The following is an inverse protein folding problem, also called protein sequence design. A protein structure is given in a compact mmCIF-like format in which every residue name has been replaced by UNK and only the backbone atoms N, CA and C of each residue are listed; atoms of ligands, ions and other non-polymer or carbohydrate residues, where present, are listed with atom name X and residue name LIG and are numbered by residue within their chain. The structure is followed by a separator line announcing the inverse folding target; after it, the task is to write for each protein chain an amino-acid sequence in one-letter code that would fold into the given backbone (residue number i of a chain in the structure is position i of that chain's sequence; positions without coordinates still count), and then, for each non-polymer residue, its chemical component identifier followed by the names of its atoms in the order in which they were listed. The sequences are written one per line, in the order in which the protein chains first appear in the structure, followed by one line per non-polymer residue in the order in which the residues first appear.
data_IF_634473371889
#
_entry.id   IF_634473371889
#
_cell.length_a   1.000
_cell.length_b   1.000
_cell.length_c   1.000
_cell.angle_alpha   90.00
_cell.angle_beta   90.00
_cell.angle_gamma   90.00
#
_symmetry.space_group_name_H-M   'P 1'
#
loop_
_entity.id
_entity.type
_entity.pdbx_description
1 polymer ?
#
# COMPACT_ATOMS: atom_id res chain seq x y z
N UNK A 1 -36.17 67.56 14.05
CA UNK A 1 -35.58 67.23 12.33
C UNK A 1 -35.46 65.77 12.28
N UNK A 2 -35.95 65.29 10.97
CA UNK A 2 -36.35 63.58 10.94
C UNK A 2 -36.52 62.98 11.37
N UNK A 3 -37.91 62.34 11.77
CA UNK A 3 -38.46 61.22 10.99
C UNK A 3 -37.41 59.98 10.06
N UNK A 4 -37.66 59.34 10.76
CA UNK A 4 -38.10 57.53 9.76
C UNK A 4 -39.02 56.45 10.32
N UNK A 5 -40.24 56.66 9.42
CA UNK A 5 -41.06 55.05 9.65
C UNK A 5 -41.52 55.11 8.90
N UNK A 6 -41.80 53.64 8.90
CA UNK A 6 -42.74 51.97 8.67
C UNK A 6 -42.67 51.68 7.15
N UNK A 7 -42.67 50.23 6.88
CA UNK A 7 -43.21 49.26 7.03
C UNK A 7 -43.11 48.03 6.04
N UNK A 8 -43.24 46.99 5.94
CA UNK A 8 -42.95 46.57 4.73
C UNK A 8 -43.62 46.14 3.61
N UNK A 9 -42.96 45.62 2.16
CA UNK A 9 -44.17 45.33 1.37
C UNK A 9 -43.80 44.05 1.07
N UNK A 10 -44.97 43.26 0.34
CA UNK A 10 -44.56 41.94 -0.23
C UNK A 10 -45.25 42.14 -2.07
N UNK A 11 -44.80 40.78 -2.77
CA UNK A 11 -45.14 39.96 -4.11
C UNK A 11 -44.76 41.43 -5.05
N UNK A 12 -44.51 40.36 -6.28
CA UNK A 12 -44.68 40.38 -7.24
C UNK A 12 -43.72 39.54 -8.08
N UNK A 13 -44.13 38.69 -8.61
CA UNK A 13 -44.94 37.59 -9.69
C UNK A 13 -45.17 38.49 -11.04
N UNK A 14 -44.39 37.95 -11.86
CA UNK A 14 -44.73 37.18 -13.40
C UNK A 14 -43.43 36.86 -14.02
N UNK A 15 -44.08 35.76 -14.34
CA UNK A 15 -44.20 35.11 -15.87
C UNK A 15 -43.08 34.81 -16.45
N UNK A 16 -42.36 33.87 -17.63
CA UNK A 16 -42.90 32.67 -17.42
C UNK A 16 -41.82 32.09 -17.69
N UNK A 17 -41.82 30.59 -17.92
CA UNK A 17 -42.64 29.88 -19.21
C UNK A 17 -42.68 28.01 -18.63
N UNK A 18 -43.39 27.26 -19.37
CA UNK A 18 -43.28 25.91 -19.25
C UNK A 18 -42.22 25.32 -20.89
N UNK A 19 -41.21 24.66 -20.44
CA UNK A 19 -41.63 23.08 -21.17
C UNK A 19 -41.49 21.91 -20.41
N UNK A 20 -42.18 20.89 -20.98
CA UNK A 20 -42.13 19.43 -20.18
C UNK A 20 -41.12 18.64 -20.39
N UNK A 21 -40.79 17.67 -19.99
CA UNK A 21 -40.04 16.47 -19.81
C UNK A 21 -39.97 15.68 -20.98
N UNK A 22 -38.56 15.92 -21.85
CA UNK A 22 -38.86 14.84 -23.27
C UNK A 22 -37.56 14.43 -22.63
N UNK A 23 -38.15 12.71 -23.06
CA UNK A 23 -37.73 11.81 -23.61
C UNK A 23 -36.58 10.66 -23.73
N UNK A 24 -36.00 9.66 -22.92
CA UNK A 24 -35.18 8.97 -23.76
C UNK A 24 -34.48 9.13 -25.05
N UNK A 25 -33.27 8.95 -24.49
CA UNK A 25 -32.09 8.72 -26.16
C UNK A 25 -31.86 7.60 -25.77
N UNK A 26 -31.67 6.74 -26.75
CA UNK A 26 -31.23 5.35 -26.66
C UNK A 26 -29.80 4.78 -26.86
N UNK A 27 -29.81 3.81 -26.22
CA UNK A 27 -28.62 3.16 -26.99
C UNK A 27 -28.34 3.23 -28.65
N UNK A 28 -27.45 3.88 -28.87
CA UNK A 28 -26.70 3.20 -30.25
C UNK A 28 -25.35 2.61 -30.38
N UNK A 29 -26.20 1.24 -30.68
CA UNK A 29 -24.98 -0.11 -31.40
C UNK A 29 -24.28 0.57 -32.30
N UNK A 30 -23.03 1.06 -32.32
CA UNK A 30 -21.94 1.06 -32.86
C UNK A 30 -21.03 -0.32 -33.66
N UNK A 31 -21.65 -1.37 -34.15
CA UNK A 31 -21.30 -2.19 -35.07
C UNK A 31 -20.27 -1.68 -35.95
N UNK A 32 -18.90 -1.57 -35.54
CA UNK A 32 -17.35 -1.44 -36.32
C UNK A 32 -16.92 -3.10 -36.57
N UNK A 33 -17.52 -3.40 -37.24
CA UNK A 33 -16.56 -4.46 -37.70
C UNK A 33 -15.17 -4.76 -38.11
N UNK A 34 -14.55 -3.94 -37.83
CA UNK A 34 -13.13 -4.01 -38.30
C UNK A 34 -12.72 -5.13 -38.25
N UNK A 35 -12.73 -5.89 -39.50
CA UNK A 35 -11.78 -7.28 -39.71
C UNK A 35 -10.32 -7.32 -39.54
N UNK A 36 -9.52 -7.25 -38.61
CA UNK A 36 -8.39 -7.41 -38.59
C UNK A 36 -8.03 -9.10 -38.38
N UNK A 37 -7.73 -9.80 -39.33
CA UNK A 37 -7.04 -11.34 -39.19
C UNK A 37 -5.44 -11.11 -38.93
N UNK A 38 -5.00 -11.27 -37.19
CA UNK A 38 -3.70 -10.86 -36.86
C UNK A 38 -3.26 -12.61 -37.15
N UNK A 39 -2.66 -12.80 -38.16
CA UNK A 39 -1.99 -13.97 -38.80
C UNK A 39 -0.79 -14.50 -36.96
N UNK A 40 -1.21 -15.64 -36.63
CA UNK A 40 -0.09 -16.48 -35.89
C UNK A 40 1.27 -16.37 -36.37
N UNK A 41 2.36 -15.55 -35.56
CA UNK A 41 3.50 -15.50 -35.70
C UNK A 41 3.95 -16.28 -34.50
N UNK A 42 4.06 -17.05 -33.54
CA UNK A 42 4.38 -18.07 -32.76
C UNK A 42 5.98 -17.82 -32.72
N UNK A 43 6.66 -16.61 -32.05
CA UNK A 43 8.14 -16.79 -32.03
C UNK A 43 7.84 -17.10 -30.12
N UNK A 44 8.54 -18.10 -29.68
CA UNK A 44 8.95 -18.33 -28.55
C UNK A 44 9.47 -17.65 -27.98
N UNK A 45 9.20 -16.45 -27.16
CA UNK A 45 10.77 -15.98 -26.62
C UNK A 45 10.42 -16.71 -25.01
N UNK A 46 11.18 -17.94 -25.13
CA UNK A 46 11.44 -18.43 -23.73
C UNK A 46 12.24 -17.16 -23.04
N UNK A 47 11.48 -16.99 -21.87
CA UNK A 47 12.15 -16.02 -20.72
C UNK A 47 11.72 -16.42 -19.22
N UNK A 48 12.40 -17.93 -19.15
CA UNK A 48 12.80 -18.73 -18.02
C UNK A 48 13.33 -17.70 -16.76
N UNK A 49 12.40 -16.51 -16.20
CA UNK A 49 13.61 -15.84 -15.20
C UNK A 49 12.65 -15.22 -14.35
N UNK A 50 11.75 -16.13 -13.63
CA UNK A 50 10.91 -15.56 -12.34
C UNK A 50 11.24 -16.74 -11.49
N UNK A 51 12.45 -17.30 -11.34
CA UNK A 51 12.83 -18.24 -10.59
C UNK A 51 13.94 -18.05 -9.69
N UNK A 52 14.46 -17.40 -10.61
CA UNK A 52 16.29 -17.14 -9.90
C UNK A 52 15.84 -15.61 -9.19
N UNK A 53 15.02 -15.00 -8.86
CA UNK A 53 14.73 -13.45 -8.20
C UNK A 53 14.21 -13.56 -6.79
N UNK A 54 14.11 -14.62 -6.28
CA UNK A 54 13.97 -15.21 -4.74
C UNK A 54 14.22 -16.26 -4.06
N UNK A 55 15.52 -16.82 -4.58
CA UNK A 55 16.23 -17.57 -3.69
C UNK A 55 17.75 -16.89 -3.82
N UNK A 56 17.78 -16.66 -2.18
CA UNK A 56 18.77 -16.24 -2.04
C UNK A 56 19.97 -17.39 -1.73
N UNK A 57 20.93 -17.18 -2.74
CA UNK A 57 21.81 -18.61 -3.12
C UNK A 57 23.43 -18.16 -2.23
N UNK A 58 23.66 -18.30 -1.09
CA UNK A 58 24.41 -18.81 -0.44
C UNK A 58 25.14 -19.57 -1.13
N UNK A 59 25.90 -20.18 -1.94
CA UNK A 59 26.96 -20.93 -2.52
C UNK A 59 28.08 -20.56 -2.12
N UNK A 60 29.03 -21.20 -0.66
CA UNK A 60 29.90 -21.09 -0.43
C UNK A 60 30.79 -22.49 -0.72
N UNK A 61 31.65 -21.94 -1.78
CA UNK A 61 32.36 -23.05 -2.63
C UNK A 61 33.19 -23.86 -1.34
N UNK A 62 33.22 -25.39 -0.42
CA UNK A 62 34.24 -25.51 0.35
C UNK A 62 35.82 -25.87 -0.29
N UNK A 63 36.66 -24.74 -0.24
CA UNK A 63 37.96 -25.21 -0.66
C UNK A 63 38.61 -25.21 1.39
N UNK A 64 39.25 -26.29 1.35
CA UNK A 64 39.73 -26.20 2.85
C UNK A 64 40.99 -25.53 2.87
N UNK A 65 41.07 -24.57 3.26
CA UNK A 65 42.15 -23.97 3.58
C UNK A 65 42.74 -23.67 5.18
N UNK A 66 43.90 -24.31 5.68
CA UNK A 66 44.15 -24.28 6.75
C UNK A 66 44.22 -23.05 7.85
N UNK A 67 44.28 -23.25 8.95
CA UNK A 67 43.55 -23.01 10.19
C UNK A 67 45.01 -21.96 10.54
N UNK A 68 44.39 -20.32 10.42
CA UNK A 68 45.05 -19.59 11.32
C UNK A 68 44.89 -18.75 12.28
N UNK A 69 44.76 -18.53 13.48
CA UNK A 69 44.11 -18.17 14.73
C UNK A 69 43.96 -16.63 14.94
N UNK A 70 42.77 -15.91 13.77
CA UNK A 70 43.37 -14.25 14.16
C UNK A 70 42.08 -14.26 15.09
N UNK A 71 42.74 -12.91 15.71
CA UNK A 71 41.76 -12.39 17.54
C UNK A 71 40.36 -12.12 17.53
N UNK A 72 39.72 -12.70 18.73
CA UNK A 72 38.33 -12.55 18.98
C UNK A 72 37.71 -11.63 18.40
N UNK A 73 36.97 -11.84 17.71
CA UNK A 73 36.22 -10.28 16.87
C UNK A 73 34.71 -9.73 18.49
N UNK A 74 35.22 -8.76 18.45
CA UNK A 74 34.49 -7.96 19.50
C UNK A 74 33.03 -7.88 19.13
N UNK A 75 32.14 -8.04 20.08
CA UNK A 75 30.79 -8.48 19.93
C UNK A 75 30.48 -7.29 19.16
N UNK A 76 29.70 -7.07 17.44
CA UNK A 76 29.21 -6.20 17.02
C UNK A 76 27.91 -5.65 17.40
N UNK A 77 27.60 -4.30 17.82
CA UNK A 77 26.67 -3.89 18.83
C UNK A 77 25.51 -4.27 18.15
N UNK A 78 24.34 -3.97 18.78
CA UNK A 78 23.01 -4.93 18.28
C UNK A 78 22.49 -4.28 17.20
N UNK A 79 22.61 -4.93 16.21
CA UNK A 79 22.05 -4.22 14.68
C UNK A 79 20.48 -4.04 14.94
N UNK A 80 20.68 -2.83 15.67
CA UNK A 80 18.99 -1.75 15.58
C UNK A 80 17.35 -2.01 14.43
N UNK A 81 16.91 -3.02 15.15
CA UNK A 81 16.21 -3.42 14.36
C UNK A 81 15.16 -1.94 13.28
N UNK A 82 13.97 -2.49 12.68
CA UNK A 82 12.90 -1.64 12.53
C UNK A 82 11.95 -1.55 13.31
N UNK A 83 11.89 -0.19 13.84
CA UNK A 83 9.83 -0.30 14.40
C UNK A 83 9.54 -0.16 13.87
N UNK A 84 7.73 -0.53 14.02
CA UNK A 84 6.72 -0.80 13.04
C UNK A 84 5.85 -0.32 14.16
N UNK A 85 5.58 0.94 13.83
CA UNK A 85 4.13 1.43 14.71
C UNK A 85 2.69 0.87 14.53
N UNK A 86 2.08 0.61 14.83
CA UNK A 86 0.65 -0.37 14.85
C UNK A 86 -0.23 0.64 15.26
N UNK A 87 -1.01 1.16 15.14
CA UNK A 87 -2.26 2.00 15.21
C UNK A 87 -3.52 0.76 15.09
N UNK A 88 -3.75 1.11 16.72
CA UNK A 88 -5.27 0.60 17.39
C UNK A 88 -6.24 1.82 17.12
N UNK A 89 -6.92 1.90 16.25
CA UNK A 89 -8.49 3.39 16.10
C UNK A 89 -9.43 3.17 17.15
N UNK A 90 -9.68 1.67 18.07
CA UNK A 90 -10.38 1.29 19.11
C UNK A 90 -10.34 2.13 20.08
N UNK A 91 -9.27 2.06 20.59
CA UNK A 91 -8.61 2.90 21.94
C UNK A 91 -7.70 4.61 21.49
N UNK A 92 -7.52 4.53 20.13
CA UNK A 92 -6.79 5.28 19.52
C UNK A 92 -5.26 6.00 19.97
N UNK A 93 -4.70 4.39 20.57
CA UNK A 93 -3.25 4.31 20.48
C UNK A 93 -2.55 4.06 19.83
N UNK A 94 -1.19 4.13 19.52
CA UNK A 94 -0.03 3.81 18.89
C UNK A 94 0.84 3.16 19.70
N UNK A 95 1.10 2.05 19.06
CA UNK A 95 2.49 1.22 19.96
C UNK A 95 3.52 0.56 19.07
N UNK A 96 4.54 0.39 19.36
CA UNK A 96 5.73 -0.19 18.44
C UNK A 96 5.99 -1.56 18.91
N UNK A 97 5.96 -2.28 17.96
CA UNK A 97 7.16 -3.40 17.31
C UNK A 97 7.97 -3.71 16.42
N UNK A 98 8.96 -3.88 16.77
CA UNK A 98 10.30 -4.31 16.38
C UNK A 98 10.23 -5.20 15.02
N UNK A 99 10.75 -5.30 13.77
CA UNK A 99 10.21 -5.96 12.52
C UNK A 99 10.35 -7.54 12.56
N UNK A 100 11.93 -7.97 13.33
CA UNK A 100 11.78 -9.29 13.35
C UNK A 100 10.65 -9.79 14.11
N UNK A 101 10.35 -9.34 15.26
CA UNK A 101 9.12 -10.11 16.53
C UNK A 101 8.11 -9.65 15.44
N UNK A 102 7.68 -8.38 14.78
CA UNK A 102 6.21 -8.86 14.13
C UNK A 102 6.06 -9.62 12.67
N UNK A 103 7.57 -9.60 12.51
CA UNK A 103 7.49 -10.74 10.83
C UNK A 103 7.16 -12.22 11.47
N UNK A 104 7.84 -12.53 12.60
CA UNK A 104 7.60 -14.37 13.08
C UNK A 104 6.37 -14.78 13.42
N UNK A 105 5.59 -13.38 14.07
CA UNK A 105 4.14 -13.46 14.66
C UNK A 105 2.77 -13.44 12.97
N UNK A 106 3.50 -12.74 12.27
CA UNK A 106 2.32 -12.09 11.13
C UNK A 106 2.30 -13.63 9.67
N UNK A 107 1.61 -14.92 10.65
CA UNK A 107 1.26 -15.81 9.84
C UNK A 107 0.47 -15.90 9.14
N UNK A 108 -0.44 -16.74 8.28
CA UNK A 108 -1.36 -17.09 7.44
C UNK A 108 -2.90 -16.86 7.91
N UNK A 109 -3.02 -17.38 9.79
CA UNK A 109 -3.83 -16.94 10.48
C UNK A 109 -4.01 -15.46 11.02
N UNK A 110 -3.03 -14.94 11.58
CA UNK A 110 -2.67 -13.66 12.37
C UNK A 110 -3.96 -12.72 11.66
N UNK A 111 -4.48 -12.52 12.75
CA UNK A 111 -5.59 -10.98 12.49
C UNK A 111 -4.67 -9.95 13.29
N UNK A 112 -5.26 -8.35 12.65
CA UNK A 112 -4.86 -7.31 13.43
C UNK A 112 -4.72 -7.42 15.00
N UNK A 113 -5.59 -7.53 14.97
CA UNK A 113 -5.77 -7.92 16.89
C UNK A 113 -4.85 -9.03 17.67
N UNK A 114 -4.48 -9.77 16.99
CA UNK A 114 -3.52 -10.75 17.04
C UNK A 114 -1.91 -10.19 17.42
N UNK A 115 -2.03 -9.17 15.99
CA UNK A 115 -0.54 -8.50 16.35
C UNK A 115 -0.83 -7.33 17.14
N UNK A 116 -1.62 -6.60 17.57
CA UNK A 116 -2.10 -5.78 19.08
C UNK A 116 -1.58 -6.63 19.92
N UNK A 117 -2.39 -7.68 20.41
CA UNK A 117 -2.27 -8.19 21.49
C UNK A 117 -0.64 -8.58 21.92
N UNK A 118 0.09 -9.58 20.91
CA UNK A 118 1.11 -9.84 21.19
C UNK A 118 2.60 -8.73 21.76
N UNK A 119 2.04 -7.00 21.12
CA UNK A 119 2.66 -6.43 22.13
C UNK A 119 2.41 -5.87 23.27
N UNK A 120 1.43 -6.76 24.14
CA UNK A 120 1.43 -6.40 25.30
C UNK A 120 1.43 -7.87 26.47
N UNK A 121 1.99 -8.93 25.29
CA UNK A 121 2.63 -10.33 26.06
C UNK A 121 3.90 -9.68 26.87
N UNK A 122 3.77 -9.88 28.25
CA UNK A 122 4.69 -10.13 29.06
C UNK A 122 6.11 -10.95 29.04
N UNK A 123 5.64 -11.56 27.89
CA UNK A 123 7.18 -13.01 28.06
C UNK A 123 7.74 -12.62 26.86
N UNK A 124 7.28 -11.98 26.42
CA UNK A 124 8.35 -11.31 24.87
C UNK A 124 9.27 -10.01 25.51
N UNK A 125 10.67 -10.18 24.94
CA UNK A 125 11.67 -9.29 25.46
C UNK A 125 11.41 -8.14 24.34
N UNK A 126 9.59 -7.18 24.90
CA UNK A 126 9.58 -6.41 23.51
C UNK A 126 10.05 -4.76 24.80
N UNK A 127 10.53 -3.92 24.60
CA UNK A 127 10.58 -2.38 24.81
C UNK A 127 9.00 -1.89 24.81
N UNK A 128 7.88 -2.24 25.42
CA UNK A 128 6.53 -1.71 25.96
C UNK A 128 6.18 -0.95 26.06
N UNK A 129 6.03 0.36 26.00
CA UNK A 129 5.93 1.56 26.50
C UNK A 129 5.01 1.84 25.38
N UNK A 130 3.81 3.05 26.14
CA UNK A 130 2.47 3.81 25.01
C UNK A 130 3.74 5.00 24.46
N UNK A 131 3.76 4.59 23.05
CA UNK A 131 5.15 5.26 22.00
C UNK A 131 4.46 6.07 21.43
N UNK A 132 4.25 7.49 21.03
CA UNK A 132 4.25 8.32 20.25
C UNK A 132 4.99 7.79 19.29
N UNK A 133 4.83 8.62 18.11
CA UNK A 133 6.15 8.38 17.05
C UNK A 133 6.42 9.58 16.85
N UNK A 134 8.28 9.09 17.09
CA UNK A 134 9.21 9.92 17.14
C UNK A 134 8.93 11.05 16.42
N UNK A 135 8.34 11.72 16.41
CA UNK A 135 8.33 12.73 14.90
C UNK A 135 9.29 14.08 15.46
N UNK A 136 10.16 14.43 14.54
CA UNK A 136 11.26 15.65 14.52
C UNK A 136 10.29 16.93 15.17
N UNK A 137 10.64 17.55 15.83
CA UNK A 137 9.67 19.13 15.85
C UNK A 137 10.15 20.23 15.16
N UNK A 138 9.07 20.77 14.37
CA UNK A 138 9.18 21.62 13.54
C UNK A 138 9.51 21.39 12.22
N UNK A 139 9.21 19.50 11.67
CA UNK A 139 9.54 19.21 10.44
C UNK A 139 7.90 18.44 9.94
N UNK A 140 7.58 19.12 8.75
CA UNK A 140 6.65 18.63 8.10
C UNK A 140 6.58 17.03 7.84
N UNK A 141 5.27 16.51 8.54
CA UNK A 141 5.01 14.99 7.92
C UNK A 141 4.19 15.05 6.69
N UNK A 142 5.06 14.25 6.41
CA UNK A 142 4.87 13.68 4.78
C UNK A 142 4.17 12.10 4.70
N UNK A 143 3.03 11.87 4.44
CA UNK A 143 2.46 10.30 4.52
C UNK A 143 2.54 9.83 3.35
N UNK A 144 2.94 8.83 3.57
CA UNK A 144 3.30 8.33 2.00
C UNK A 144 2.49 6.24 2.36
N UNK A 145 1.21 6.27 1.41
CA UNK A 145 0.94 5.41 1.14
C UNK A 145 1.24 4.18 0.35
N UNK A 146 1.69 2.75 0.99
CA UNK A 146 1.96 1.79 -0.11
C UNK A 146 1.33 0.70 0.05
N UNK A 147 0.66 1.14 -1.49
CA UNK A 147 -0.30 0.45 -2.01
C UNK A 147 -0.54 -1.10 -2.22
N UNK A 148 -0.79 -2.12 -1.63
CA UNK A 148 -0.88 -3.61 -1.56
C UNK A 148 -1.93 -3.56 -2.09
N UNK A 149 -2.24 -4.47 -3.58
CA UNK A 149 -3.46 -5.10 -3.88
C UNK A 149 -4.58 -5.78 -3.07
N UNK A 150 -6.00 -5.59 -3.72
CA UNK A 150 -7.10 -5.76 -2.59
C UNK A 150 -7.21 -5.18 -0.86
N UNK A 151 -6.13 -4.09 -0.40
CA UNK A 151 -6.26 -3.77 0.52
C UNK A 151 -6.65 -1.59 0.11
N UNK A 152 -8.06 -2.09 -0.47
CA UNK A 152 -8.61 -0.17 -0.49
C UNK A 152 -7.56 0.11 -1.71
N UNK A 153 -6.81 -0.39 -2.76
CA UNK A 153 -5.98 0.77 -3.11
C UNK A 153 -6.61 1.66 -4.38
N UNK A 154 -7.71 0.61 -4.88
CA UNK A 154 -7.94 2.19 -6.00
C UNK A 154 -8.72 3.03 -5.20
N UNK A 155 -9.84 3.19 -3.92
CA UNK A 155 -10.19 4.31 -3.01
C UNK A 155 -8.85 5.36 -2.82
N UNK A 156 -7.69 4.79 -2.16
CA UNK A 156 -6.35 5.53 -1.73
C UNK A 156 -5.72 6.19 -2.97
N UNK A 157 -5.99 5.29 -4.29
CA UNK A 157 -5.18 6.23 -5.40
C UNK A 157 -6.27 7.64 -6.13
N UNK A 158 -7.73 7.29 -5.72
CA UNK A 158 -8.63 8.53 -6.12
C UNK A 158 -8.64 9.48 -4.73
N UNK A 159 -8.27 9.30 -3.49
CA UNK A 159 -7.83 9.71 -2.67
C UNK A 159 -6.27 10.62 -2.90
N UNK A 160 -5.62 10.07 -3.06
CA UNK A 160 -4.45 10.77 -3.24
C UNK A 160 -4.42 11.64 -4.43
N UNK A 161 -4.89 11.42 -5.58
CA UNK A 161 -5.24 12.37 -6.79
C UNK A 161 -6.12 13.92 -6.52
N UNK A 162 -7.03 13.27 -5.55
CA UNK A 162 -8.35 14.14 -5.34
C UNK A 162 -7.23 15.48 -4.56
N UNK A 163 -5.99 14.67 -3.58
CA UNK A 163 -5.73 15.73 -2.53
C UNK A 163 -3.97 16.46 -3.57
N UNK A 164 -3.55 15.90 -4.60
CA UNK A 164 -2.80 16.30 -5.46
C UNK A 164 -3.36 17.34 -6.29
N UNK A 165 -4.42 17.47 -6.90
CA UNK A 165 -5.43 18.67 -7.10
C UNK A 165 -5.56 19.29 -6.45
N UNK A 166 -6.09 19.35 -4.96
CA UNK A 166 -6.65 20.36 -4.34
C UNK A 166 -5.64 21.03 -3.72
N UNK A 167 -4.40 20.24 -3.32
CA UNK A 167 -3.18 20.99 -2.63
C UNK A 167 -2.00 21.26 -3.49
N UNK A 168 -1.97 20.69 -4.92
CA UNK A 168 -0.80 20.99 -5.74
C UNK A 168 -1.47 21.65 -7.31
N UNK A 169 -2.64 22.01 -7.10
CA UNK A 169 -3.30 21.85 -8.52
C UNK A 169 -2.88 20.95 -9.60
N UNK A 170 -2.51 19.83 -9.53
CA UNK A 170 -2.36 19.14 -10.30
C UNK A 170 -3.56 18.52 -11.22
N UNK A 171 -3.12 17.83 -12.65
CA UNK A 171 -4.14 17.75 -13.20
C UNK A 171 -5.91 16.77 -12.54
N UNK A 172 -6.89 16.98 -12.28
CA UNK A 172 -7.85 16.22 -11.96
C UNK A 172 -8.01 14.81 -12.71
N UNK A 173 -8.24 13.70 -11.95
CA UNK A 173 -8.51 12.35 -12.74
C UNK A 173 -9.70 12.52 -14.20
N UNK A 174 -8.26 12.27 -15.32
CA UNK A 174 -9.25 12.39 -16.49
C UNK A 174 -9.37 11.31 -17.56
N UNK A 175 -9.80 10.82 -18.31
CA UNK A 175 -10.15 9.93 -18.53
C UNK A 175 -8.71 8.81 -18.85
N UNK A 176 -8.06 9.26 -19.18
CA UNK A 176 -6.25 8.39 -19.78
C UNK A 176 -5.61 8.32 -18.23
N UNK A 177 -6.08 8.86 -17.25
CA UNK A 177 -5.16 9.01 -15.86
C UNK A 177 -5.21 7.67 -14.92
N UNK A 178 -4.45 6.97 -14.77
CA UNK A 178 -4.23 5.79 -14.31
C UNK A 178 -3.74 5.50 -13.05
N UNK A 179 -2.78 6.91 -12.81
CA UNK A 179 -1.96 6.66 -11.32
C UNK A 179 -2.01 7.94 -11.06
N UNK A 180 -2.23 8.55 -10.01
CA UNK A 180 -1.38 9.52 -9.03
C UNK A 180 0.20 10.04 -9.94
N UNK A 181 0.65 11.09 -9.62
CA UNK A 181 1.63 11.56 -9.99
C UNK A 181 2.43 11.19 -9.02
N UNK A 182 4.33 10.31 -9.50
CA UNK A 182 4.68 9.62 -8.62
C UNK A 182 4.55 8.52 -7.90
N UNK A 183 3.51 7.82 -8.32
CA UNK A 183 2.64 6.02 -8.08
C UNK A 183 3.70 5.14 -8.65
N UNK A 184 4.44 5.52 -9.56
CA UNK A 184 5.22 4.56 -9.98
C UNK A 184 6.84 4.58 -10.28
N UNK A 185 6.85 6.06 -9.83
CA UNK A 185 8.49 6.25 -9.85
C UNK A 185 8.81 7.48 -8.93
N UNK A 186 9.73 7.12 -8.07
CA UNK A 186 10.33 7.22 -6.66
C UNK A 186 11.33 8.76 -7.25
N UNK A 187 11.64 8.64 -8.34
CA UNK A 187 11.92 9.72 -8.85
C UNK A 187 11.23 11.16 -9.40
N UNK A 188 10.01 10.78 -9.69
CA UNK A 188 9.12 11.33 -9.81
C UNK A 188 8.05 11.54 -8.66
N UNK A 189 8.61 11.29 -7.73
CA UNK A 189 7.42 11.42 -6.22
C UNK A 189 8.49 12.31 -5.45
N UNK A 190 9.98 12.51 -5.64
CA UNK A 190 10.83 12.85 -4.86
C UNK A 190 10.53 14.59 -5.45
N UNK A 191 10.39 14.63 -6.42
CA UNK A 191 10.27 15.60 -7.53
C UNK A 191 8.76 16.35 -6.81
N UNK A 192 7.76 15.46 -7.29
CA UNK A 192 6.53 15.75 -6.90
C UNK A 192 6.69 16.62 -5.82
N UNK A 193 7.42 15.85 -4.47
CA UNK A 193 7.25 16.48 -3.08
C UNK A 193 7.86 17.98 -2.71
N UNK A 194 8.97 18.06 -3.63
CA UNK A 194 9.55 19.49 -3.91
C UNK A 194 8.48 20.66 -4.60
N UNK A 195 7.94 19.92 -5.79
CA UNK A 195 6.98 21.09 -6.57
C UNK A 195 5.55 20.93 -5.06
N UNK A 196 5.43 19.90 -4.93
CA UNK A 196 4.01 20.33 -4.00
C UNK A 196 4.04 20.28 -2.75
N UNK A 197 4.60 21.72 -1.95
CA UNK A 197 4.78 21.97 -1.00
C UNK A 197 3.92 21.90 0.18
N UNK A 198 2.47 22.12 -0.35
CA UNK A 198 1.68 21.86 0.72
C UNK A 198 0.73 20.94 1.11
N UNK A 199 0.99 19.78 0.11
CA UNK A 199 0.67 18.14 0.14
C UNK A 199 1.41 17.53 0.99
N UNK A 200 0.31 16.82 1.60
CA UNK A 200 0.55 15.79 3.16
C UNK A 200 0.66 14.29 2.35
N UNK A 201 0.02 14.31 1.51
CA UNK A 201 -0.23 12.38 1.04
C UNK A 201 -0.06 12.15 -0.08
N UNK A 202 1.06 11.26 -0.06
CA UNK A 202 1.14 10.68 -1.81
C UNK A 202 0.95 9.02 -1.63
N UNK A 203 -0.05 7.87 -2.56
CA UNK A 203 0.56 6.97 -2.72
C UNK A 203 1.71 6.63 -3.49
N UNK A 204 2.37 5.33 -3.31
CA UNK A 204 2.93 4.29 -4.34
C UNK A 204 2.88 3.15 -3.85
N UNK A 205 3.30 2.59 -5.40
CA UNK A 205 3.36 1.14 -5.98
C UNK A 205 4.65 0.31 -5.66
N UNK A 206 4.57 -0.47 -4.90
CA UNK A 206 5.76 -1.57 -4.86
C UNK A 206 7.30 -0.63 -4.70
N UNK A 207 7.50 0.40 -4.09
CA UNK A 207 9.06 1.35 -4.10
C UNK A 207 9.42 1.04 -3.25
N UNK A 208 10.48 1.02 -3.23
CA UNK A 208 11.76 0.85 -1.92
C UNK A 208 12.15 2.16 -1.68
N UNK A 209 12.70 2.30 -0.12
CA UNK A 209 13.46 3.33 0.06
C UNK A 209 14.37 3.58 -0.92
N UNK A 210 14.70 4.94 -1.76
CA UNK A 210 15.47 5.66 -2.23
C UNK A 210 16.45 6.74 -1.38
N UNK A 211 17.97 6.81 -1.80
CA UNK A 211 18.14 7.82 -1.03
C UNK A 211 17.76 9.53 -1.58
N UNK A 212 17.39 9.61 -2.85
CA UNK A 212 16.94 10.99 -2.73
C UNK A 212 15.81 11.64 -1.72
N UNK A 213 15.54 10.80 -1.07
CA UNK A 213 14.17 11.65 0.33
C UNK A 213 15.45 12.19 1.16
N UNK A 214 16.72 11.83 0.94
CA UNK A 214 17.61 12.71 2.38
C UNK A 214 18.01 13.95 1.82
N UNK A 215 17.49 14.55 0.87
CA UNK A 215 17.48 16.22 0.38
C UNK A 215 16.06 16.52 1.16
N UNK A 216 15.34 15.77 1.63
CA UNK A 216 14.27 16.58 2.22
C UNK A 216 14.41 16.67 3.96
N UNK A 217 15.32 16.32 4.24
CA UNK A 217 15.48 15.90 5.65
C UNK A 217 15.35 16.98 6.76
N UNK A 218 15.95 18.35 6.32
CA UNK A 218 15.81 19.67 6.59
C UNK A 218 14.61 20.61 6.62
N UNK A 219 13.70 19.68 5.86
CA UNK A 219 12.03 20.19 5.97
C UNK A 219 10.65 19.09 6.52
N UNK A 220 11.28 17.65 6.65
CA UNK A 220 10.15 16.87 6.75
C UNK A 220 11.01 15.39 7.32
N UNK A 221 9.81 14.72 7.69
CA UNK A 221 9.70 13.07 8.02
C UNK A 221 8.74 12.78 7.23
N UNK A 222 8.96 11.43 7.57
CA UNK A 222 8.29 10.62 6.62
C UNK A 222 7.09 9.78 7.38
N UNK A 223 6.23 9.40 7.16
CA UNK A 223 5.33 8.41 7.45
C UNK A 223 4.89 7.54 6.53
N UNK A 224 5.45 6.09 6.25
CA UNK A 224 5.23 5.28 5.36
C UNK A 224 4.34 4.48 5.90
N UNK A 225 2.85 4.57 5.58
CA UNK A 225 1.92 3.80 6.04
C UNK A 225 1.49 2.48 5.06
N UNK A 226 1.93 1.36 5.43
CA UNK A 226 1.32 -0.38 4.86
C UNK A 226 -0.24 -0.53 5.19
N UNK A 227 -0.83 -1.44 5.06
CA UNK A 227 -2.27 -1.84 4.99
C UNK A 227 -1.79 -3.30 5.51
N UNK A 228 -2.32 -3.53 6.47
CA UNK A 228 -2.42 -5.39 6.96
C UNK A 228 -3.23 -5.77 6.49
N UNK A 229 -3.54 -7.01 6.02
CA UNK A 229 -4.68 -8.00 5.49
C UNK A 229 -4.49 -9.20 6.38
N UNK A 230 -5.30 -9.82 6.55
CA UNK A 230 -5.33 -11.45 6.96
C UNK A 230 -4.93 -12.75 5.75
N UNK A 231 -4.08 -13.11 5.19
CA UNK A 231 -3.32 -14.07 4.15
C UNK A 231 -4.74 -14.52 3.24
N UNK A 232 -4.98 -15.11 3.61
CA UNK A 232 -6.82 -15.99 3.21
C UNK A 232 -7.38 -15.08 2.74
N UNK A 233 -8.09 -14.11 3.44
CA UNK A 233 -8.74 -13.22 2.78
C UNK A 233 -8.52 -12.31 2.01
N UNK A 234 -6.75 -12.03 1.49
CA UNK A 234 -6.18 -11.94 0.50
C UNK A 234 -6.27 -12.62 -0.46
N UNK A 235 -6.41 -13.66 -0.55
CA UNK A 235 -5.89 -14.69 -1.75
C UNK A 235 -6.99 -14.84 -2.29
N UNK A 236 -8.43 -15.26 -1.39
CA UNK A 236 -10.12 -15.18 -1.59
C UNK A 236 -10.28 -14.40 -2.27
N UNK A 237 -10.14 -13.04 -2.02
CA UNK A 237 -10.08 -11.26 -2.87
C UNK A 237 -9.23 -11.62 -4.06
N UNK A 238 -8.47 -12.10 -3.82
CA UNK A 238 -7.48 -12.18 -5.68
C UNK A 238 -8.32 -12.89 -6.81
N UNK A 239 -8.50 -14.27 -5.87
CA UNK A 239 -9.24 -15.57 -6.86
C UNK A 239 -10.59 -14.31 -7.32
N UNK A 240 -11.08 -14.01 -6.22
CA UNK A 240 -12.92 -12.97 -6.56
C UNK A 240 -12.82 -12.26 -7.81
N UNK A 241 -11.56 -11.33 -7.52
CA UNK A 241 -10.77 -10.59 -8.73
C UNK A 241 -11.28 -11.40 -10.02
N UNK A 242 -9.95 -12.19 -9.58
CA UNK A 242 -10.00 -12.98 -11.48
C UNK A 242 -11.34 -13.34 -12.02
N UNK A 243 -11.83 -14.34 -11.17
CA UNK A 243 -13.31 -14.23 -11.86
C UNK A 243 -14.14 -13.32 -12.18
N UNK A 244 -14.04 -11.93 -11.94
CA UNK A 244 -14.92 -10.97 -12.00
C UNK A 244 -14.07 -10.25 -12.94
N UNK A 245 -13.21 -10.57 -13.55
CA UNK A 245 -12.12 -9.79 -14.13
C UNK A 245 -12.38 -10.89 -16.17
N UNK A 246 -11.90 -11.89 -15.71
CA UNK A 246 -11.70 -12.78 -16.92
C UNK A 246 -12.45 -13.89 -17.00
N UNK A 247 -13.59 -14.29 -15.96
CA UNK A 247 -14.60 -15.18 -15.98
C UNK A 247 -14.00 -16.68 -15.38
N UNK A 248 -14.12 -18.10 -16.30
CA UNK A 248 -13.59 -19.30 -15.92
C UNK A 248 -12.56 -18.53 -16.79
N UNK A 249 -12.14 -18.12 -17.75
CA UNK A 249 -10.90 -18.93 -18.64
C UNK A 249 -9.77 -18.46 -17.87
N UNK A 250 -10.27 -16.88 -16.78
CA UNK A 250 -9.07 -16.35 -15.92
C UNK A 250 -9.00 -17.63 -14.76
N UNK A 251 -9.95 -17.75 -14.27
CA UNK A 251 -10.08 -18.94 -13.08
C UNK A 251 -8.75 -20.04 -13.65
N UNK A 252 -9.43 -20.85 -14.83
CA UNK A 252 -8.55 -22.00 -15.40
C UNK A 252 -6.53 -21.50 -15.46
N UNK A 253 -6.67 -20.45 -16.17
CA UNK A 253 -5.28 -20.11 -16.16
C UNK A 253 -4.85 -20.12 -14.75
N UNK A 254 -5.28 -19.13 -13.79
CA UNK A 254 -5.03 -19.38 -12.25
C UNK A 254 -4.46 -20.75 -11.66
N UNK A 255 -5.56 -21.43 -11.74
CA UNK A 255 -5.12 -22.89 -11.39
C UNK A 255 -3.94 -23.75 -12.62
N UNK A 256 -3.61 -23.44 -13.34
CA UNK A 256 -2.67 -24.05 -14.08
C UNK A 256 -1.51 -23.60 -13.60
N UNK A 257 -1.43 -21.91 -13.02
CA UNK A 257 0.02 -21.76 -12.85
C UNK A 257 -0.27 -21.81 -11.36
N UNK A 258 -0.92 -22.13 -10.17
CA UNK A 258 -0.88 -22.31 -8.79
C UNK A 258 -0.34 -24.25 -9.08
N UNK A 259 -1.38 -25.01 -10.32
CA UNK A 259 -0.39 -26.03 -9.96
C UNK A 259 1.61 -26.27 -10.32
N UNK A 260 2.17 -24.85 -10.68
CA UNK A 260 3.22 -24.86 -11.05
C UNK A 260 4.00 -23.50 -10.50
N UNK A 261 3.79 -24.01 -9.41
CA UNK A 261 3.72 -22.13 -8.22
C UNK A 261 4.16 -21.41 -8.90
N UNK A 262 3.69 -20.83 -9.85
CA UNK A 262 3.57 -19.56 -10.69
C UNK A 262 2.60 -18.10 -9.92
N UNK A 263 3.33 -17.18 -10.36
CA UNK A 263 2.15 -16.08 -9.42
C UNK A 263 1.62 -15.86 -10.61
N UNK A 264 0.09 -15.61 -10.71
CA UNK A 264 -0.19 -14.49 -11.36
C UNK A 264 -0.19 -13.47 -11.88
N UNK A 265 0.02 -12.75 -12.85
CA UNK A 265 0.51 -12.01 -12.91
C UNK A 265 -0.27 -10.86 -12.48
N UNK A 266 -1.18 -10.17 -12.47
CA UNK A 266 -2.54 -8.98 -12.61
C UNK A 266 -2.44 -8.96 -10.56
N UNK A 267 -3.18 -10.64 -10.29
CA UNK A 267 -3.86 -10.54 -8.96
C UNK A 267 -3.06 -11.39 -8.01
N UNK A 268 -2.91 -12.96 -8.48
CA UNK A 268 -2.84 -13.79 -7.29
C UNK A 268 -1.08 -14.38 -7.38
N UNK A 269 -0.13 -13.25 -6.68
CA UNK A 269 1.29 -13.41 -6.18
C UNK A 269 1.66 -12.47 -5.24
N UNK A 270 2.45 -13.74 -4.61
CA UNK A 270 3.03 -13.35 -3.11
C UNK A 270 4.15 -12.37 -2.91
N UNK A 271 4.68 -11.85 -4.43
CA UNK A 271 5.48 -10.69 -3.97
C UNK A 271 4.52 -9.27 -3.89
N UNK A 272 3.30 -9.33 -4.49
CA UNK A 272 2.28 -7.91 -3.85
C UNK A 272 1.35 -8.24 -2.28
N UNK A 273 1.77 -9.46 -1.77
CA UNK A 273 1.05 -9.15 -0.45
C UNK A 273 1.44 -8.23 0.61
N UNK A 274 1.18 -7.62 1.29
CA UNK A 274 1.61 -6.85 2.44
C UNK A 274 2.32 -7.06 3.40
N UNK A 275 2.73 -8.14 3.68
CA UNK A 275 4.28 -8.35 4.39
C UNK A 275 5.52 -8.70 3.73
N UNK A 276 5.51 -9.28 2.34
CA UNK A 276 6.33 -9.26 1.17
C UNK A 276 6.62 -8.35 0.96
N UNK A 277 5.59 -7.15 0.74
CA UNK A 277 6.09 -5.72 0.06
C UNK A 277 6.35 -4.71 1.79
N UNK A 278 6.37 -5.54 2.49
CA UNK A 278 6.85 -4.48 3.85
C UNK A 278 8.26 -5.05 3.88
N UNK A 279 8.48 -6.47 4.19
CA UNK A 279 10.02 -6.67 4.29
C UNK A 279 10.77 -6.00 3.04
N UNK A 280 10.57 -6.78 1.76
CA UNK A 280 11.48 -5.65 1.05
C UNK A 280 11.59 -4.15 1.02
N UNK A 281 10.35 -3.51 1.65
CA UNK A 281 10.70 -2.07 1.64
C UNK A 281 11.57 -2.07 3.06
N UNK A 282 11.46 -2.88 4.47
CA UNK A 282 12.42 -3.23 5.66
C UNK A 282 13.88 -3.19 4.78
N UNK A 283 13.96 -4.27 4.28
CA UNK A 283 15.66 -4.52 3.11
C UNK A 283 15.99 -2.95 2.47
N UNK A 284 15.10 -2.46 1.85
CA UNK A 284 15.63 -1.13 1.14
C UNK A 284 16.25 -0.46 2.41
N UNK A 285 15.44 -0.09 3.26
CA UNK A 285 15.57 0.64 4.59
C UNK A 285 17.14 0.69 5.06
N UNK A 286 17.03 -0.83 5.72
CA UNK A 286 18.37 -1.26 6.17
C UNK A 286 19.53 -0.69 5.65
N UNK A 287 19.15 -1.14 4.15
CA UNK A 287 20.99 -0.75 3.32
C UNK A 287 20.71 0.83 2.77
N UNK A 288 20.16 1.14 3.12
CA UNK A 288 19.79 2.96 3.19
C UNK A 288 20.92 3.28 4.40
N UNK A 289 20.39 2.67 5.32
CA UNK A 289 20.63 2.76 6.76
C UNK A 289 22.59 2.85 6.73
N UNK A 290 23.07 1.86 6.05
CA UNK A 290 23.92 1.13 6.10
C UNK A 290 25.07 2.11 5.41
N UNK A 291 24.69 3.23 4.94
CA UNK A 291 25.25 3.64 3.79
C UNK A 291 25.89 5.33 4.82
N UNK A 292 27.41 5.07 5.33
CA UNK A 292 28.13 5.99 6.24
C UNK A 292 27.59 7.86 6.52
N UNK A 293 27.20 7.81 5.56
CA UNK A 293 26.75 9.41 5.40
C UNK A 293 25.15 9.65 5.98
N UNK A 294 24.10 8.45 6.47
CA UNK A 294 22.81 8.85 6.36
C UNK A 294 22.04 7.67 7.43
N UNK A 295 23.46 7.11 8.23
CA UNK A 295 22.96 6.12 9.19
C UNK A 295 22.36 6.47 10.56
N UNK A 296 22.55 7.74 11.10
CA UNK A 296 21.51 8.27 12.18
C UNK A 296 20.14 8.99 11.85
N UNK A 297 20.49 9.80 10.64
CA UNK A 297 19.84 10.31 9.75
C UNK A 297 18.44 10.09 9.57
N UNK A 298 18.60 8.34 8.84
CA UNK A 298 17.55 8.02 8.12
C UNK A 298 16.19 7.30 9.09
N UNK A 299 16.97 6.95 10.09
CA UNK A 299 16.16 6.50 11.60
C UNK A 299 15.06 8.00 11.87
N UNK A 300 15.79 8.92 12.23
CA UNK A 300 15.03 9.92 12.49
C UNK A 300 14.05 10.74 11.57
N UNK A 301 13.92 10.35 10.51
CA UNK A 301 13.03 10.58 9.59
C UNK A 301 11.90 9.67 8.67
N UNK A 302 12.77 8.06 9.28
CA UNK A 302 11.46 7.43 8.29
C UNK A 302 10.90 6.68 9.27
N UNK A 303 9.60 6.61 9.79
CA UNK A 303 8.41 6.16 10.19
C UNK A 303 8.01 4.99 9.52
N UNK A 304 7.31 4.13 9.89
CA UNK A 304 6.73 3.61 9.37
C UNK A 304 5.29 2.91 9.96
N UNK A 305 4.19 3.05 9.61
CA UNK A 305 2.65 2.51 10.14
C UNK A 305 2.44 1.60 9.31
N UNK A 306 2.01 0.39 10.32
CA UNK A 306 0.88 -0.95 10.02
C UNK A 306 -0.53 -0.22 10.53
N UNK A 307 -1.53 -0.05 9.58
CA UNK A 307 -2.91 -0.36 10.33
C UNK A 307 -3.54 -1.65 9.59
N UNK A 308 -4.84 -1.88 10.25
CA UNK A 308 -5.93 -2.75 9.65
C UNK A 308 -6.55 -1.88 8.41
N UNK A 309 -6.58 -2.38 7.23
CA UNK A 309 -6.83 -2.20 5.82
C UNK A 309 -8.41 -1.45 6.07
N UNK A 310 -9.39 -1.95 6.74
CA UNK A 310 -10.71 -1.69 7.27
C UNK A 310 -10.62 -0.53 7.66
N UNK A 311 -9.88 -0.31 9.08
CA UNK A 311 -9.66 1.05 9.65
C UNK A 311 -8.85 3.01 9.28
N UNK A 312 -9.05 2.72 7.98
CA UNK A 312 -8.01 3.55 7.52
C UNK A 312 -8.32 4.79 7.87
N UNK A 313 -9.96 5.18 7.88
CA UNK A 313 -10.40 6.49 8.61
C UNK A 313 -9.98 6.90 10.09
N UNK A 314 -9.90 5.39 10.88
CA UNK A 314 -9.82 5.91 12.38
C UNK A 314 -8.53 6.10 12.75
N UNK A 315 -7.51 5.90 11.56
CA UNK A 315 -6.28 5.30 11.62
C UNK A 315 -5.68 6.87 11.24
N UNK A 316 -6.57 7.82 10.17
CA UNK A 316 -6.24 8.96 9.80
C UNK A 316 -6.70 9.79 11.15
N UNK A 317 -7.82 9.52 11.40
CA UNK A 317 -8.24 10.79 12.74
C UNK A 317 -7.47 10.70 13.88
N UNK A 318 -6.76 9.60 14.22
CA UNK A 318 -5.93 8.82 15.36
C UNK A 318 -4.76 10.14 15.18
N UNK A 319 -4.14 9.85 13.82
CA UNK A 319 -3.04 10.80 13.39
C UNK A 319 -3.26 12.11 13.27
N UNK A 320 -4.18 12.79 12.70
CA UNK A 320 -4.74 13.88 13.16
C UNK A 320 -4.53 14.49 14.44
N UNK A 321 -5.34 13.85 15.44
CA UNK A 321 -5.34 14.40 16.87
C UNK A 321 -4.45 14.47 17.41
N UNK A 322 -3.27 13.45 16.88
CA UNK A 322 -1.87 13.54 18.23
C UNK A 322 -1.04 14.06 17.21
N UNK A 323 -0.97 14.19 15.90
CA UNK A 323 0.07 14.73 14.91
C UNK A 323 -0.11 16.09 14.10
N UNK A 324 -1.26 16.04 14.15
CA UNK A 324 -1.93 17.02 13.20
C UNK A 324 -2.17 16.92 11.77
N UNK A 325 -1.22 15.44 11.26
CA UNK A 325 -1.14 15.03 9.74
C UNK A 325 -3.03 15.27 9.79
N UNK A 326 -3.11 16.22 8.33
CA UNK A 326 -3.91 16.07 7.89
C UNK A 326 -5.31 15.19 7.71
N UNK A 327 -6.24 15.29 7.52
CA UNK A 327 -7.28 13.71 6.88
C UNK A 327 -6.60 13.79 5.08
N UNK A 328 -7.11 12.47 5.26
CA UNK A 328 -6.87 12.47 3.47
C UNK A 328 -8.34 11.92 3.18
N UNK A 329 -9.02 12.75 1.90
CA UNK A 329 -10.37 12.89 1.30
C UNK A 329 -10.56 11.59 0.80
N UNK A 330 -11.80 11.43 0.80
CA UNK A 330 -12.24 10.18 -0.28
C UNK A 330 -11.92 9.08 0.06
N UNK A 331 -11.23 9.04 1.11
CA UNK A 331 -11.40 7.06 1.48
C UNK A 331 -12.52 6.47 2.06
N UNK A 332 -13.46 7.36 2.33
CA UNK A 332 -14.98 6.70 2.51
C UNK A 332 -15.83 6.73 1.32
N UNK A 333 -15.42 6.92 0.22
CA UNK A 333 -16.01 6.79 -1.06
C UNK A 333 -16.33 4.88 -1.68
N UNK A 334 -15.33 4.07 -0.74
CA UNK A 334 -15.30 2.67 -1.01
C UNK A 334 -15.53 1.99 -2.41
N UNK A 335 -14.35 2.91 -3.73
CA UNK A 335 -14.25 2.32 -4.46
C UNK A 335 -14.11 1.08 -5.32
N UNK A 336 -15.02 0.25 -5.87
CA UNK A 336 -15.39 -0.85 -6.16
C UNK A 336 -15.28 -1.99 -4.88
N UNK A 337 -16.11 -1.51 -3.90
CA UNK A 337 -16.64 -2.22 -2.79
C UNK A 337 -18.03 -3.08 -3.44
N UNK A 338 -18.74 -2.62 -4.22
CA UNK A 338 -19.62 -3.93 -4.72
C UNK A 338 -18.92 -4.67 -5.75
N UNK A 339 -18.67 -6.04 -5.34
CA UNK A 339 -18.61 -6.39 -6.37
C UNK A 339 -19.45 -7.45 -6.57
N UNK A 340 -19.58 -8.25 -8.12
CA UNK A 340 -20.81 -9.05 -8.39
C UNK A 340 -20.65 -10.19 -7.42
N UNK A 341 -21.83 -10.79 -7.60
CA UNK A 341 -21.80 -12.30 -6.94
C UNK A 341 -20.70 -13.49 -7.69
N UNK A 342 -20.62 -14.34 -6.62
CA UNK A 342 -19.79 -15.73 -7.96
C UNK A 342 -17.87 -15.47 -6.96
N UNK A 343 -17.44 -16.63 -7.58
CA UNK A 343 -16.10 -16.99 -7.53
C UNK A 343 -15.68 -17.92 -8.78
N UNK A 344 -14.18 -17.90 -8.42
CA UNK A 344 -13.84 -19.50 -8.78
C UNK A 344 -14.37 -20.80 -8.95
N UNK A 345 -14.96 -21.41 -9.31
CA UNK A 345 -15.90 -23.09 -9.24
C UNK A 345 -14.84 -23.92 -8.44
N UNK A 346 -13.58 -23.29 -8.63
CA UNK A 346 -12.96 -24.29 -7.77
C UNK A 346 -11.91 -23.62 -6.74
N UNK A 347 -12.66 -22.91 -5.95
CA UNK A 347 -12.06 -21.36 -4.86
C UNK A 347 -10.85 -22.45 -4.10
N UNK A 348 -11.75 -23.25 -3.27
CA UNK A 348 -11.25 -23.59 -2.08
C UNK A 348 -9.94 -24.50 -2.65
N UNK A 349 -10.05 -25.51 -3.55
CA UNK A 349 -9.14 -26.02 -4.35
C UNK A 349 -7.90 -25.21 -4.93
N UNK A 350 -7.70 -23.85 -4.79
CA UNK A 350 -7.27 -23.03 -5.62
C UNK A 350 -6.08 -22.86 -4.37
N UNK A 351 -7.43 -22.05 -3.14
CA UNK A 351 -6.94 -21.42 -1.77
C UNK A 351 -5.26 -22.67 -1.40
N UNK A 352 -6.19 -24.14 -1.27
CA UNK A 352 -5.07 -24.87 -0.75
C UNK A 352 -4.18 -25.01 -1.76
N UNK A 353 -4.07 -24.96 -3.32
CA UNK A 353 -2.76 -25.34 -4.22
C UNK A 353 -1.64 -23.60 -3.64
N UNK A 354 -2.66 -22.68 -3.69
CA UNK A 354 -1.80 -21.54 -3.39
C UNK A 354 -1.24 -21.75 -1.55
N UNK A 355 -1.60 -21.90 -0.80
CA UNK A 355 -1.25 -22.42 0.30
C UNK A 355 0.03 -23.31 0.74
N UNK A 356 0.05 -24.15 -0.74
CA UNK A 356 0.85 -25.11 -0.53
C UNK A 356 2.19 -24.74 -1.56
N UNK A 357 2.03 -23.94 -2.47
CA UNK A 357 3.03 -22.76 -2.81
C UNK A 357 3.77 -22.43 -2.58
N UNK A 358 3.09 -21.17 -1.04
CA UNK A 358 3.40 -19.77 -0.63
C UNK A 358 3.26 -19.77 0.28
N UNK A 359 2.86 -20.88 1.52
CA UNK A 359 2.89 -20.01 3.03
C UNK A 359 3.74 -20.25 3.50
N UNK A 360 4.95 -21.14 3.47
CA UNK A 360 6.59 -21.46 3.99
C UNK A 360 7.23 -20.24 3.40
N UNK A 361 7.29 -19.49 2.46
CA UNK A 361 7.58 -18.31 2.09
C UNK A 361 7.52 -17.12 3.06
N UNK A 362 5.74 -17.21 3.10
CA UNK A 362 4.86 -16.00 4.25
C UNK A 362 6.16 -16.23 6.08
N UNK A 363 6.66 -17.24 6.19
CA UNK A 363 7.02 -17.35 7.28
C UNK A 363 8.49 -17.14 7.09
N UNK A 364 9.48 -16.93 5.96
CA UNK A 364 10.90 -16.97 5.65
C UNK A 364 11.40 -15.80 5.79
N UNK A 365 9.91 -14.57 4.79
CA UNK A 365 9.95 -13.27 4.91
C UNK A 365 10.01 -12.48 6.37
N UNK A 366 11.52 -11.88 6.59
CA UNK A 366 11.99 -11.49 7.66
C UNK A 366 13.15 -10.22 7.43
#
# INVERSE_FOLDING_TARGET
MARLRFLPLAAALALLTFIQPSTKYPLQDTDESSSRKKTKHDVFGNNTNAKEHMTLRHRHDMETTSLDESPESTPTPPQYDVPIYLSDPSTGQISSMEWNLLSSQWDRQTTFSHLLQSINNPLLPTTTTNTSIPFLPNKKIITIFHLSPKSGSSTLRKACLETQYDTCHKPRKGPNMKWPDGYLSPRALVKLMHECTSTHHYCVKHQPLILNYTTMYDTSTFLHVFPFRQYDEWVASALKQIHFRDGDDGCNEAEELLDRCQPHKYELDFGKYGKSYLAYFIHSLRMVRKSRKNRGTVNAHHHILLYDYTTLDGTMQGLNRLYGVPLLKGTDEKENSVRPGGTCGGEMRMLDKFHDCFSDALLEVR
#
